data_IF_056167209434
#
_entry.id   IF_056167209434
#
_cell.length_a   1.000
_cell.length_b   1.000
_cell.length_c   1.000
_cell.angle_alpha   90.00
_cell.angle_beta   90.00
_cell.angle_gamma   90.00
#
_symmetry.space_group_name_H-M   'P 1'
#
loop_
_entity.id
_entity.type
_entity.pdbx_description
1 polymer ?
#
# COMPACT_ATOMS: atom_id res chain seq x y z
N UNK A 1 3.07 -6.98 9.59
CA UNK A 1 4.10 -6.38 8.35
C UNK A 1 5.23 -5.78 9.58
N UNK A 2 6.35 -5.50 9.19
CA UNK A 2 7.38 -4.28 9.86
C UNK A 2 7.49 -3.13 9.29
N UNK A 3 7.37 -1.68 9.94
CA UNK A 3 7.38 -0.40 9.41
C UNK A 3 8.39 -0.47 8.36
N UNK A 4 9.55 -1.22 8.03
CA UNK A 4 10.28 -1.03 6.45
C UNK A 4 9.63 -1.71 5.83
N UNK A 5 8.95 -2.68 5.98
CA UNK A 5 8.48 -3.33 4.57
C UNK A 5 7.16 -2.64 4.00
N UNK A 6 6.90 -1.99 4.98
CA UNK A 6 5.73 -0.80 4.36
C UNK A 6 6.53 0.27 3.46
N UNK A 7 7.35 0.77 4.21
CA UNK A 7 8.22 2.26 3.35
C UNK A 7 9.16 1.66 2.19
N UNK A 8 9.31 0.04 2.41
CA UNK A 8 10.01 -0.48 1.07
C UNK A 8 8.88 -0.38 -0.17
N UNK A 9 7.93 -0.64 0.33
CA UNK A 9 6.25 -0.95 -1.06
C UNK A 9 6.19 0.79 -1.14
N UNK A 10 6.07 1.77 -0.54
CA UNK A 10 5.74 3.10 -0.96
C UNK A 10 7.32 3.28 -1.63
N UNK A 11 8.53 3.19 -1.02
CA UNK A 11 9.49 3.65 -2.15
C UNK A 11 9.41 3.48 -3.01
N UNK A 12 8.95 1.92 -3.15
CA UNK A 12 8.93 1.02 -4.97
C UNK A 12 8.07 1.68 -5.61
N UNK A 13 6.92 2.00 -5.16
CA UNK A 13 5.72 3.11 -5.80
C UNK A 13 5.74 4.56 -6.12
N UNK A 14 6.76 5.20 -5.42
CA UNK A 14 7.37 6.55 -5.39
C UNK A 14 8.05 6.58 -6.91
N UNK A 15 9.31 5.19 -6.97
CA UNK A 15 9.84 5.00 -7.96
C UNK A 15 9.39 4.92 -9.60
N UNK A 16 8.34 4.20 -9.09
CA UNK A 16 7.59 3.71 -10.31
C UNK A 16 6.74 4.74 -10.67
N UNK A 17 6.08 5.45 -10.07
CA UNK A 17 4.99 6.30 -10.73
C UNK A 17 5.55 7.67 -9.55
N UNK A 18 6.40 9.02 -9.55
CA UNK A 18 6.87 9.63 -8.87
C UNK A 18 5.46 11.03 -8.59
N UNK A 19 4.52 10.18 -9.38
CA UNK A 19 3.95 11.80 -9.66
C UNK A 19 2.30 10.85 -8.97
N UNK A 20 2.48 10.23 -7.94
CA UNK A 20 1.50 9.42 -7.15
C UNK A 20 0.47 10.17 -5.84
N UNK A 21 -0.60 10.26 -6.33
CA UNK A 21 -1.37 10.80 -5.12
C UNK A 21 -1.44 10.28 -4.15
N UNK A 22 -2.07 8.96 -4.25
CA UNK A 22 -2.55 7.94 -3.05
C UNK A 22 -2.44 6.86 -3.64
N UNK A 23 -1.91 5.73 -2.59
CA UNK A 23 -1.91 4.15 -2.53
C UNK A 23 -2.53 3.68 -2.04
N UNK A 24 -3.36 2.93 -2.68
CA UNK A 24 -4.61 2.28 -2.34
C UNK A 24 -4.23 0.58 -2.28
N UNK A 25 -4.66 0.19 -1.18
CA UNK A 25 -4.19 -1.05 -0.33
C UNK A 25 -6.08 -1.76 -0.17
N UNK A 26 -6.06 -2.30 -1.62
CA UNK A 26 -7.50 -3.03 -1.30
C UNK A 26 -7.85 -4.71 -1.35
N UNK A 27 -8.17 -5.68 -0.62
CA UNK A 27 -8.33 -6.76 -0.82
C UNK A 27 -8.65 -7.08 -1.85
N UNK A 28 -8.31 -8.49 -2.89
CA UNK A 28 -8.40 -9.03 -3.90
C UNK A 28 -8.05 -7.82 -5.07
N UNK A 29 -7.59 -7.12 -5.12
CA UNK A 29 -6.78 -6.39 -5.95
C UNK A 29 -5.20 -6.28 -6.04
N UNK A 30 -4.84 -6.07 -7.05
CA UNK A 30 -3.05 -5.37 -6.92
C UNK A 30 -2.87 -4.04 -6.48
N UNK A 31 -2.01 -3.78 -5.73
CA UNK A 31 -1.58 -2.40 -5.09
C UNK A 31 -1.75 -1.72 -6.57
N UNK A 32 -2.37 -0.85 -5.82
CA UNK A 32 -2.67 0.47 -7.24
C UNK A 32 -2.44 1.92 -6.53
N UNK A 33 -2.04 2.68 -7.96
CA UNK A 33 -1.52 4.21 -6.97
C UNK A 33 -2.38 4.94 -8.25
N UNK A 34 -3.16 5.95 -7.23
CA UNK A 34 -3.72 7.58 -8.65
C UNK A 34 -2.35 7.96 -8.92
N UNK A 35 -2.10 8.30 -9.98
CA UNK A 35 -1.31 9.16 -10.81
C UNK A 35 -2.45 10.04 -12.00
N UNK A 36 -2.44 11.27 -11.69
CA UNK A 36 -2.74 12.48 -12.63
C UNK A 36 -4.28 11.97 -12.75
N UNK A 37 -5.13 11.30 -11.28
CA UNK A 37 -6.43 11.34 -11.71
C UNK A 37 -6.70 9.91 -11.85
N UNK A 38 -6.06 9.23 -12.53
CA UNK A 38 -6.23 7.39 -12.91
C UNK A 38 -6.03 6.86 -12.02
N UNK A 39 -6.18 5.77 -11.76
CA UNK A 39 -5.96 4.69 -10.89
C UNK A 39 -5.36 3.76 -12.40
N UNK A 40 -3.80 3.08 -11.33
CA UNK A 40 -2.83 2.38 -12.29
C UNK A 40 -2.27 1.95 -10.89
N UNK A 41 -2.09 -0.08 -11.72
CA UNK A 41 -1.96 -0.84 -10.91
C UNK A 41 -0.11 -0.99 -11.20
N UNK A 42 0.42 -0.81 -9.51
CA UNK A 42 1.73 -0.94 -9.55
C UNK A 42 2.14 -2.36 -9.28
N UNK A 43 3.25 -2.29 -10.26
CA UNK A 43 4.23 -4.00 -10.23
C UNK A 43 5.53 -3.96 -9.41
N UNK A 44 4.94 -4.06 -8.04
CA UNK A 44 5.85 -4.20 -6.90
C UNK A 44 7.34 -5.61 -7.53
N UNK A 45 8.39 -5.48 -6.58
CA UNK A 45 9.08 -6.40 -6.72
C UNK A 45 9.75 -6.72 -5.67
N UNK A 46 9.20 -8.03 -4.53
CA UNK A 46 9.10 -9.41 -5.86
C UNK A 46 7.00 -8.61 -6.10
N UNK A 47 6.85 -9.58 -6.42
CA UNK A 47 5.13 -9.05 -6.93
C UNK A 47 4.14 -9.54 -6.05
N UNK A 48 3.97 -9.15 -5.47
CA UNK A 48 2.61 -9.54 -4.51
C UNK A 48 1.56 -10.09 -4.94
N UNK A 49 0.88 -9.75 -6.55
CA UNK A 49 -0.40 -10.30 -6.74
C UNK A 49 -1.42 -9.28 -6.11
N UNK A 50 -2.82 -9.81 -5.93
CA UNK A 50 -3.97 -9.46 -5.56
C UNK A 50 -3.43 -9.80 -4.14
N UNK A 51 -4.13 -8.53 -3.46
CA UNK A 51 -3.53 -8.45 -2.33
C UNK A 51 -4.47 -8.90 -0.89
N UNK A 52 -4.06 -10.18 0.31
CA UNK A 52 -5.19 -10.57 0.76
C UNK A 52 -5.42 -10.28 1.95
N UNK A 53 -6.66 -10.28 2.72
CA UNK A 53 -7.18 -9.35 3.59
C UNK A 53 -5.86 -9.08 4.69
N UNK A 54 -5.65 -9.86 5.18
CA UNK A 54 -4.61 -9.81 6.50
C UNK A 54 -3.47 -8.72 5.95
N UNK A 55 -3.19 -8.88 4.76
CA UNK A 55 -1.88 -7.84 4.32
C UNK A 55 -2.40 -6.45 4.15
N UNK A 56 -3.48 -6.03 3.82
CA UNK A 56 -4.11 -4.83 4.03
C UNK A 56 -4.52 -3.98 5.47
N UNK A 57 -4.67 -5.82 6.19
CA UNK A 57 -4.84 -5.57 7.71
C UNK A 57 -3.19 -4.95 8.67
N UNK A 58 -2.28 -5.56 7.88
CA UNK A 58 -1.13 -5.63 8.36
C UNK A 58 -0.73 -4.10 8.00
N UNK A 59 -1.06 -3.32 6.69
CA UNK A 59 -0.43 -2.30 6.45
C UNK A 59 -1.62 -1.10 7.66
N UNK A 60 -3.06 -1.51 7.52
CA UNK A 60 -3.78 -0.34 8.11
C UNK A 60 -2.94 -0.55 10.23
N UNK A 61 -2.71 -1.64 10.80
CA UNK A 61 -2.08 -1.51 11.84
C UNK A 61 -0.85 -0.86 11.27
N UNK A 62 -0.10 -0.74 10.84
CA UNK A 62 1.18 0.02 10.61
C UNK A 62 1.09 1.32 10.32
N UNK A 63 0.13 1.64 9.54
CA UNK A 63 -0.07 3.24 9.18
C UNK A 63 -0.74 3.31 11.01
N UNK A 64 -1.15 3.16 11.86
CA UNK A 64 -2.17 3.42 13.14
C UNK A 64 -0.97 3.40 14.01
N UNK A 65 0.11 2.58 14.12
CA UNK A 65 1.08 2.57 15.08
C UNK A 65 0.56 1.99 16.08
N UNK A 66 0.91 2.59 17.42
CA UNK A 66 0.33 3.16 18.88
C UNK A 66 -0.92 3.22 18.89
N UNK A 67 -1.07 4.65 18.19
CA UNK A 67 -2.52 4.63 18.39
C UNK A 67 -3.63 3.65 17.95
N UNK A 68 -4.33 3.16 18.55
CA UNK A 68 -5.47 2.22 18.50
C UNK A 68 -6.88 3.09 18.44
N UNK A 69 -7.03 4.44 18.67
CA UNK A 69 -8.24 5.48 18.50
C UNK A 69 -8.96 5.11 17.16
N UNK A 70 -8.80 4.44 16.33
CA UNK A 70 -8.87 3.95 15.20
C UNK A 70 -9.97 3.41 14.96
N UNK A 71 -10.35 2.61 16.15
CA UNK A 71 -11.25 1.51 15.75
C UNK A 71 -12.26 1.95 16.72
N UNK A 72 -12.85 3.14 16.85
CA UNK A 72 -13.90 3.67 18.09
C UNK A 72 -14.89 4.52 16.82
#
# INVERSE_FOLDING_TARGET
MLRAQLDHIISQVLDIAPETSDILFVPGKTLQAEVYGLLTDVKLNPDLGPLLPFQTEAVALCLMGQNMRVYR
#
